data_IF_455549151235
#
_entry.id   IF_455549151235
#
_cell.length_a   1.000
_cell.length_b   1.000
_cell.length_c   1.000
_cell.angle_alpha   90.00
_cell.angle_beta   90.00
_cell.angle_gamma   90.00
#
_symmetry.space_group_name_H-M   'P 1'
#
loop_
_entity.id
_entity.type
_entity.pdbx_description
1 polymer ?
#
# COMPACT_ATOMS: atom_id res chain seq x y z
N UNK A 1 8.19 -15.12 -16.44
CA UNK A 1 8.47 -15.11 -17.62
C UNK A 1 10.39 -14.51 -17.86
N UNK A 2 11.35 -14.72 -18.87
CA UNK A 2 12.48 -14.26 -18.78
C UNK A 2 12.34 -12.65 -18.79
N UNK A 3 12.94 -11.96 -18.69
CA UNK A 3 12.85 -10.24 -18.59
C UNK A 3 13.66 -10.19 -20.10
N UNK A 4 13.10 -8.87 -20.31
CA UNK A 4 13.57 -8.49 -22.18
C UNK A 4 15.26 -7.98 -21.78
N UNK A 5 16.49 -8.83 -22.12
CA UNK A 5 17.63 -8.83 -22.25
C UNK A 5 18.66 -9.34 -21.19
N UNK A 6 17.61 -9.65 -20.37
CA UNK A 6 18.64 -10.42 -19.11
C UNK A 6 19.30 -11.84 -19.31
N UNK A 7 20.34 -11.92 -18.61
CA UNK A 7 20.98 -13.62 -18.93
C UNK A 7 19.92 -14.42 -18.69
N UNK A 8 20.46 -15.53 -18.58
CA UNK A 8 19.70 -16.92 -18.40
C UNK A 8 19.66 -17.34 -17.20
N UNK A 9 20.70 -16.98 -15.89
CA UNK A 9 20.70 -16.69 -14.92
C UNK A 9 20.49 -15.99 -14.31
N UNK A 10 19.47 -14.42 -14.67
CA UNK A 10 18.74 -13.73 -14.59
C UNK A 10 17.16 -14.19 -14.49
N UNK A 11 17.02 -15.18 -14.93
CA UNK A 11 15.45 -15.89 -14.87
C UNK A 11 15.35 -16.22 -13.68
N UNK A 12 13.89 -15.54 -13.87
CA UNK A 12 12.97 -15.74 -12.11
C UNK A 12 12.97 -15.10 -11.10
N UNK A 13 13.69 -13.59 -11.60
CA UNK A 13 14.06 -12.37 -10.59
C UNK A 13 12.58 -11.68 -10.56
N UNK A 14 11.58 -12.23 -9.17
CA UNK A 14 10.15 -11.57 -9.23
C UNK A 14 10.07 -10.26 -8.20
N UNK A 15 11.61 -10.14 -7.05
CA UNK A 15 11.68 -9.05 -6.41
C UNK A 15 13.06 -8.18 -6.42
N UNK A 16 13.37 -6.43 -6.97
CA UNK A 16 14.19 -6.13 -6.57
C UNK A 16 14.56 -5.49 -5.16
N UNK A 17 15.49 -6.16 -4.56
CA UNK A 17 15.74 -4.90 -3.15
C UNK A 17 16.59 -4.21 -3.06
N UNK A 18 16.60 -2.61 -2.99
CA UNK A 18 17.41 -1.63 -3.32
C UNK A 18 17.86 -0.93 -2.02
N UNK A 19 18.76 -1.40 -1.18
CA UNK A 19 19.29 -0.62 0.05
C UNK A 19 19.80 0.32 0.08
N UNK A 20 19.92 1.50 -1.56
CA UNK A 20 20.76 2.19 -1.72
C UNK A 20 20.07 3.34 -2.48
N UNK A 21 20.72 4.59 -2.20
CA UNK A 21 20.22 6.05 -3.18
C UNK A 21 21.39 6.47 -3.34
N UNK A 22 20.56 7.12 -4.47
CA UNK A 22 22.14 7.85 -5.33
C UNK A 22 21.52 9.83 -5.36
N UNK A 23 22.33 10.32 -4.42
CA UNK A 23 21.91 11.89 -4.48
C UNK A 23 22.70 12.45 -5.30
N UNK A 24 22.88 12.50 -6.85
CA UNK A 24 24.01 13.37 -7.57
C UNK A 24 22.60 14.55 -8.21
N UNK A 25 21.75 14.68 -7.18
CA UNK A 25 20.63 15.87 -8.10
C UNK A 25 21.44 17.43 -7.54
N UNK A 26 22.06 18.08 -8.40
CA UNK A 26 22.76 18.99 -8.16
C UNK A 26 22.07 20.43 -7.32
N UNK A 27 20.58 20.21 -6.87
CA UNK A 27 19.68 21.49 -6.17
C UNK A 27 18.45 20.57 -5.49
N UNK A 28 18.31 19.66 -4.96
CA UNK A 28 17.65 19.37 -3.74
C UNK A 28 16.86 17.89 -4.51
N UNK A 29 16.04 17.14 -3.63
CA UNK A 29 15.73 15.52 -3.45
C UNK A 29 15.03 15.34 -5.46
N UNK A 30 15.06 14.61 -5.61
CA UNK A 30 14.53 13.87 -6.48
C UNK A 30 13.01 14.04 -6.57
N UNK A 31 12.20 14.30 -8.19
CA UNK A 31 10.88 14.31 -8.08
C UNK A 31 10.42 12.98 -9.22
N UNK A 32 11.31 12.01 -9.43
CA UNK A 32 11.09 10.94 -10.25
C UNK A 32 11.39 11.09 -11.30
N UNK A 33 11.92 11.80 -11.70
CA UNK A 33 11.89 12.03 -13.60
C UNK A 33 13.39 11.37 -13.66
N UNK A 34 14.37 11.57 -12.81
CA UNK A 34 15.54 10.96 -13.28
C UNK A 34 15.87 9.40 -13.51
N UNK A 35 16.95 8.62 -14.51
CA UNK A 35 17.26 7.44 -14.73
C UNK A 35 17.28 6.64 -13.87
N UNK A 36 17.31 7.13 -12.23
CA UNK A 36 17.31 5.52 -11.60
C UNK A 36 15.83 5.49 -11.08
N UNK A 37 14.79 6.43 -11.36
CA UNK A 37 13.95 6.06 -10.56
C UNK A 37 12.89 5.41 -11.97
N UNK A 38 13.24 6.49 -12.91
CA UNK A 38 12.97 5.17 -14.15
C UNK A 38 12.74 4.14 -14.69
N UNK A 39 14.27 3.65 -14.52
CA UNK A 39 14.22 2.29 -14.19
C UNK A 39 13.96 1.06 -13.73
N UNK A 40 13.24 1.85 -12.20
CA UNK A 40 12.68 1.23 -11.40
C UNK A 40 11.21 0.85 -11.74
N UNK A 41 10.58 2.17 -12.48
CA UNK A 41 9.11 1.99 -12.87
C UNK A 41 9.08 1.16 -14.21
N UNK A 42 10.06 1.25 -15.24
CA UNK A 42 10.19 -0.01 -15.93
C UNK A 42 10.56 -1.27 -15.27
N UNK A 43 10.99 -1.78 -14.28
CA UNK A 43 11.03 -3.25 -13.55
C UNK A 43 9.73 -2.93 -13.23
N UNK A 44 9.21 -2.56 -12.56
CA UNK A 44 7.29 -2.60 -11.76
C UNK A 44 6.45 -3.05 -13.29
N UNK A 45 6.66 -2.45 -14.25
CA UNK A 45 5.84 -2.27 -15.19
C UNK A 45 5.90 -3.96 -16.24
N UNK A 46 7.10 -4.03 -16.04
CA UNK A 46 7.64 -5.25 -16.36
C UNK A 46 8.02 -6.61 -15.92
N UNK A 47 6.49 -6.19 -14.53
CA UNK A 47 6.53 -7.34 -13.38
C UNK A 47 7.13 -7.45 -12.35
N UNK A 48 8.28 -6.72 -12.07
CA UNK A 48 9.25 -7.22 -11.12
C UNK A 48 9.22 -6.06 -10.18
N UNK A 49 8.72 -6.55 -8.97
CA UNK A 49 8.29 -5.52 -7.76
C UNK A 49 9.69 -5.05 -7.09
N UNK A 50 9.67 -3.97 -7.34
CA UNK A 50 10.94 -3.20 -6.38
C UNK A 50 10.68 -2.80 -5.47
N UNK A 51 11.01 -2.92 -3.98
CA UNK A 51 11.78 -2.17 -2.90
C UNK A 51 12.67 -1.39 -3.08
N UNK A 52 13.08 -0.26 -2.54
CA UNK A 52 13.96 0.49 -2.38
C UNK A 52 14.11 1.47 -0.84
N UNK A 53 14.79 1.80 -0.42
CA UNK A 53 15.25 2.50 1.39
C UNK A 53 14.98 3.95 0.69
N UNK A 54 14.38 4.28 2.00
CA UNK A 54 13.84 5.81 1.49
C UNK A 54 14.83 6.59 2.16
N UNK A 55 15.96 6.26 2.70
CA UNK A 55 17.08 7.44 2.38
C UNK A 55 17.53 7.25 4.04
N UNK A 56 18.59 8.42 4.85
CA UNK A 56 18.79 8.01 6.27
C UNK A 56 18.97 9.63 6.38
N UNK A 57 18.22 10.46 5.85
CA UNK A 57 18.87 11.70 5.91
C UNK A 57 17.50 12.78 6.59
N UNK A 58 16.53 12.17 7.12
CA UNK A 58 15.55 12.66 8.21
C UNK A 58 16.31 12.95 9.66
N UNK A 59 15.56 13.91 10.32
CA UNK A 59 13.91 14.69 9.50
C UNK A 59 14.08 15.43 8.69
N UNK A 60 15.21 16.36 8.62
CA UNK A 60 14.93 17.86 7.84
C UNK A 60 15.33 17.17 6.25
N UNK A 61 15.17 16.08 5.65
CA UNK A 61 15.91 15.45 3.99
C UNK A 61 14.67 17.05 3.11
N UNK A 62 15.21 17.49 2.09
CA UNK A 62 14.58 18.08 1.23
C UNK A 62 14.39 16.91 0.23
N UNK A 63 13.14 16.04 0.29
CA UNK A 63 13.17 15.22 -0.45
C UNK A 63 13.45 14.05 -0.43
N UNK A 64 13.10 12.91 -1.47
CA UNK A 64 14.32 11.57 -1.37
C UNK A 64 14.84 11.73 -2.17
N UNK A 65 15.77 10.56 -2.45
CA UNK A 65 16.95 10.66 -3.44
C UNK A 65 15.98 9.69 -4.85
N UNK A 66 16.96 10.19 -5.80
CA UNK A 66 16.45 9.51 -7.08
C UNK A 66 15.83 8.17 -7.94
N UNK A 67 16.42 6.64 -6.78
CA UNK A 67 15.66 5.57 -6.38
C UNK A 67 14.39 5.96 -5.72
N UNK A 68 14.37 6.26 -4.82
CA UNK A 68 13.63 6.19 -3.74
C UNK A 68 12.43 6.72 -4.15
N UNK A 69 12.56 8.32 -5.25
CA UNK A 69 11.57 9.31 -5.63
C UNK A 69 10.88 8.07 -7.12
N UNK A 70 11.42 6.86 -7.43
CA UNK A 70 10.69 6.34 -8.08
C UNK A 70 8.49 6.28 -7.69
N UNK A 71 7.96 6.26 -9.63
CA UNK A 71 6.42 6.63 -8.93
C UNK A 71 5.60 5.15 -8.38
N UNK A 72 7.00 3.94 -9.33
CA UNK A 72 5.92 2.73 -9.15
C UNK A 72 6.60 1.44 -7.87
N UNK A 73 7.90 2.01 -7.88
CA UNK A 73 7.95 1.04 -6.31
C UNK A 73 8.00 1.55 -5.31
N UNK A 74 7.99 0.57 -4.36
CA UNK A 74 7.43 0.46 -2.77
C UNK A 74 9.18 1.10 -2.13
N UNK A 75 8.88 2.44 -1.23
CA UNK A 75 9.56 3.43 -0.75
C UNK A 75 9.68 3.21 0.35
N UNK A 76 10.18 2.59 1.30
CA UNK A 76 10.75 2.03 2.13
C UNK A 76 11.52 2.69 3.26
N UNK A 77 10.40 3.62 4.52
CA UNK A 77 11.05 3.82 5.59
C UNK A 77 11.49 2.78 6.59
N UNK A 78 12.14 3.64 7.63
CA UNK A 78 12.86 2.98 8.67
C UNK A 78 12.04 3.62 10.41
N UNK A 79 11.70 2.45 11.04
CA UNK A 79 10.96 2.23 12.49
C UNK A 79 12.06 1.75 13.30
N UNK A 80 11.89 2.37 14.86
CA UNK A 80 12.64 1.99 15.69
C UNK A 80 11.29 0.93 16.77
N UNK A 81 11.60 -0.42 16.50
CA UNK A 81 11.46 -0.84 17.24
C UNK A 81 11.26 -1.35 18.77
N UNK A 82 11.97 -0.37 19.67
CA UNK A 82 12.45 -0.44 20.40
C UNK A 82 13.37 -1.91 21.25
N UNK A 83 13.27 -2.68 20.03
CA UNK A 83 13.59 -4.16 20.30
C UNK A 83 12.38 -4.06 21.34
N UNK A 84 11.15 -4.24 21.56
CA UNK A 84 10.34 -4.50 21.84
C UNK A 84 9.20 -5.12 21.50
N UNK A 85 8.36 -6.21 21.83
CA UNK A 85 7.11 -7.12 21.43
C UNK A 85 5.70 -6.10 20.88
N UNK A 86 5.89 -5.26 22.03
CA UNK A 86 4.73 -3.75 22.08
C UNK A 86 4.77 -2.93 20.49
N UNK A 87 3.86 -2.86 19.81
CA UNK A 87 4.18 -1.90 19.06
C UNK A 87 3.99 -0.76 18.91
N UNK A 88 2.92 -0.22 20.34
CA UNK A 88 2.36 1.28 21.02
C UNK A 88 3.79 2.21 20.82
N UNK A 89 4.80 1.49 21.27
CA UNK A 89 6.28 2.56 21.31
C UNK A 89 7.04 2.37 19.94
N UNK A 90 6.91 1.53 19.34
CA UNK A 90 7.33 1.37 17.59
C UNK A 90 7.18 3.40 17.29
N UNK A 91 8.57 3.77 16.82
CA UNK A 91 8.29 5.23 16.59
C UNK A 91 9.17 5.08 15.20
N UNK A 92 9.06 6.50 14.64
CA UNK A 92 9.70 6.51 13.32
C UNK A 92 10.98 6.42 13.47
N UNK A 93 12.16 6.15 13.08
CA UNK A 93 13.84 6.13 13.16
C UNK A 93 13.91 7.77 13.14
N UNK A 94 14.68 8.41 13.54
CA UNK A 94 14.64 9.65 13.23
C UNK A 94 15.58 10.09 12.20
N UNK A 95 16.41 8.90 11.54
CA UNK A 95 17.57 9.38 10.19
C UNK A 95 16.60 9.31 9.33
N UNK A 96 15.27 8.62 9.28
CA UNK A 96 14.32 7.74 8.16
C UNK A 96 14.17 9.50 7.21
N UNK A 97 14.66 9.05 6.20
CA UNK A 97 14.26 10.52 5.25
C UNK A 97 12.53 9.79 4.97
N UNK A 98 12.23 11.50 5.05
CA UNK A 98 10.83 11.72 5.09
C UNK A 98 10.17 12.52 4.09
N UNK A 99 8.95 12.28 3.54
CA UNK A 99 7.97 12.80 2.62
C UNK A 99 7.54 13.89 2.20
N UNK A 100 7.07 14.79 1.47
CA UNK A 100 6.60 13.92 -0.02
C UNK A 100 8.32 13.91 -0.89
N UNK A 101 8.21 13.29 -1.65
CA UNK A 101 9.06 13.40 -2.56
C UNK A 101 8.73 15.01 -3.49
N UNK A 102 10.12 15.46 -4.26
CA UNK A 102 9.61 16.26 -5.00
C UNK A 102 8.68 16.27 -6.24
N UNK A 103 7.35 17.25 -6.66
CA UNK A 103 6.80 17.19 -7.63
C UNK A 103 7.05 17.76 -9.27
N UNK A 104 6.75 16.59 -9.46
CA UNK A 104 7.63 16.52 -11.11
C UNK A 104 6.20 17.52 -12.38
N UNK A 105 5.45 17.76 -11.83
CA UNK A 105 4.61 18.34 -12.28
C UNK A 105 3.20 17.78 -13.58
N UNK A 106 3.20 16.44 -13.46
CA UNK A 106 2.43 15.70 -14.20
C UNK A 106 0.96 15.98 -13.69
N UNK A 107 0.53 16.66 -12.79
CA UNK A 107 -0.67 16.60 -11.80
C UNK A 107 -1.35 15.58 -11.42
N UNK A 108 -0.29 14.88 -10.89
CA UNK A 108 -0.84 13.40 -10.07
C UNK A 108 -0.33 13.88 -8.67
N UNK A 109 -0.70 13.75 -7.64
CA UNK A 109 0.25 14.38 -6.33
C UNK A 109 0.13 13.31 -5.89
N UNK A 110 -0.38 11.83 -5.93
CA UNK A 110 -0.60 10.35 -5.17
C UNK A 110 0.76 10.12 -5.38
N UNK A 111 1.68 10.09 -6.63
CA UNK A 111 3.11 9.34 -6.97
C UNK A 111 4.04 10.64 -5.99
N UNK A 112 4.08 11.89 -5.19
CA UNK A 112 4.62 12.29 -4.91
C UNK A 112 4.38 11.80 -3.34
N UNK A 113 3.42 11.00 -3.34
CA UNK A 113 3.64 10.75 -1.54
C UNK A 113 4.45 9.10 -1.24
N UNK A 114 5.40 9.71 -0.47
CA UNK A 114 6.58 8.67 -0.38
C UNK A 114 7.31 8.95 1.00
N UNK A 115 7.36 7.70 2.03
CA UNK A 115 6.92 6.20 1.60
C UNK A 115 6.00 5.84 1.37
N UNK A 116 6.06 4.51 1.04
CA UNK A 116 4.80 4.48 0.32
C UNK A 116 4.19 3.51 2.08
N UNK A 117 5.63 2.94 2.90
CA UNK A 117 5.72 2.19 4.15
C UNK A 117 6.87 1.88 5.29
N UNK A 118 6.57 1.50 6.07
CA UNK A 118 7.72 1.56 6.80
C UNK A 118 8.46 0.32 7.63
N UNK A 119 9.21 -0.11 7.83
CA UNK A 119 9.39 -1.80 8.75
C UNK A 119 10.66 -1.02 9.67
N UNK A 120 10.53 -2.13 10.52
CA UNK A 120 12.16 -1.85 11.27
C UNK A 120 13.23 -2.16 10.53
N UNK A 121 13.94 -0.87 10.84
CA UNK A 121 15.88 -0.65 10.42
C UNK A 121 16.28 -0.20 11.41
N UNK A 122 15.80 -0.08 12.76
CA UNK A 122 16.96 0.40 13.84
C UNK A 122 17.38 -0.80 14.42
N UNK A 123 18.67 -0.98 14.81
CA UNK A 123 19.19 -1.97 15.50
C UNK A 123 19.26 -3.61 15.29
N UNK A 124 18.87 -3.62 13.81
CA UNK A 124 18.55 -5.22 13.23
C UNK A 124 20.20 -5.79 13.30
N UNK A 125 20.00 -7.77 13.37
CA UNK A 125 21.21 -7.92 13.72
C UNK A 125 20.89 -8.43 12.30
N UNK A 126 21.96 -8.89 11.38
CA UNK A 126 22.18 -9.51 9.85
C UNK A 126 23.56 -10.89 9.79
N UNK A 127 23.49 -11.32 9.49
CA UNK A 127 24.55 -12.27 8.37
C UNK A 127 25.80 -10.98 8.17
N UNK A 128 27.01 -11.70 8.94
CA UNK A 128 28.06 -10.89 7.82
C UNK A 128 29.12 -11.58 6.64
N UNK A 129 28.48 -11.10 5.76
CA UNK A 129 29.19 -11.47 4.86
C UNK A 129 30.93 -11.21 4.74
N UNK A 130 31.92 -11.94 4.38
CA UNK A 130 33.36 -11.95 4.54
C UNK A 130 33.48 -10.88 3.57
N UNK A 131 34.06 -10.07 3.93
CA UNK A 131 34.77 -9.11 3.26
C UNK A 131 36.47 -8.79 3.38
N UNK A 132 37.32 -8.55 2.76
CA UNK A 132 38.24 -8.85 2.85
C UNK A 132 38.93 -7.47 3.83
N UNK A 133 38.19 -6.65 3.76
CA UNK A 133 38.54 -4.95 4.71
C UNK A 133 38.37 -5.20 6.26
N UNK A 134 37.15 -6.57 6.62
CA UNK A 134 36.71 -6.35 8.21
C UNK A 134 37.63 -7.65 8.85
N UNK A 135 38.89 -7.51 8.54
CA UNK A 135 39.41 -8.98 9.45
C UNK A 135 39.11 -10.42 9.08
N UNK A 136 38.29 -10.40 8.04
CA UNK A 136 37.44 -12.16 8.40
C UNK A 136 38.03 -12.76 7.66
N UNK A 137 38.63 -14.48 8.08
CA UNK A 137 38.88 -15.42 7.09
C UNK A 137 38.32 -15.95 5.23
N UNK A 138 39.10 -14.84 4.85
CA UNK A 138 38.53 -15.34 3.14
C UNK A 138 39.79 -15.40 2.16
N UNK A 139 40.90 -15.61 2.75
CA UNK A 139 42.14 -15.86 1.87
C UNK A 139 41.92 -17.55 0.93
N UNK A 140 42.62 -17.15 -0.12
CA UNK A 140 42.81 -18.47 -0.78
C UNK A 140 43.00 -19.01 -0.01
N UNK A 141 42.28 -20.90 0.38
CA UNK A 141 42.98 -21.60 1.28
C UNK A 141 42.34 -21.19 2.55
N UNK A 142 41.65 -20.46 3.24
CA UNK A 142 41.01 -19.99 4.33
C UNK A 142 39.44 -20.43 4.21
N UNK A 143 39.02 -20.41 5.90
CA UNK A 143 37.10 -20.91 6.09
C UNK A 143 36.34 -20.00 6.68
N UNK A 144 35.36 -19.68 6.07
CA UNK A 144 34.42 -18.83 5.99
C UNK A 144 33.67 -19.29 6.75
N UNK A 145 33.65 -20.43 7.60
CA UNK A 145 32.41 -21.19 8.10
C UNK A 145 32.11 -20.35 9.34
N UNK A 146 32.92 -19.75 9.84
CA UNK A 146 32.59 -19.07 10.99
C UNK A 146 32.51 -17.63 11.25
N UNK A 147 32.45 -16.99 9.90
CA UNK A 147 31.53 -15.61 9.45
C UNK A 147 30.35 -15.65 10.13
N UNK A 148 29.97 -14.97 11.30
CA UNK A 148 28.18 -15.60 12.02
C UNK A 148 27.57 -14.00 11.43
N UNK A 149 26.94 -13.29 12.44
CA UNK A 149 26.09 -12.25 12.60
C UNK A 149 26.71 -11.21 13.12
N UNK A 150 26.77 -10.15 12.16
CA UNK A 150 27.60 -8.66 12.54
C UNK A 150 26.93 -8.23 14.23
N UNK A 151 27.34 -7.04 14.28
CA UNK A 151 26.78 -6.72 15.14
C UNK A 151 25.59 -5.49 15.04
N UNK A 152 24.68 -4.70 15.82
CA UNK A 152 23.83 -4.46 15.01
C UNK A 152 23.60 -3.04 14.30
N UNK A 153 22.84 -2.76 13.05
CA UNK A 153 23.02 -1.97 12.29
C UNK A 153 21.79 -1.30 12.01
N UNK A 154 21.66 0.28 11.34
CA UNK A 154 20.69 0.91 11.60
C UNK A 154 20.43 1.93 10.28
N UNK A 155 19.07 1.74 9.57
CA UNK A 155 19.17 2.22 8.43
C UNK A 155 17.59 1.78 7.75
N UNK A 156 17.42 2.42 6.70
CA UNK A 156 16.08 2.44 5.55
C UNK A 156 16.89 0.94 4.85
N UNK A 157 18.35 0.89 4.58
CA UNK A 157 18.84 0.35 3.97
C UNK A 157 18.22 -1.37 5.04
N UNK A 158 18.24 -1.11 6.33
CA UNK A 158 17.83 -2.90 6.85
C UNK A 158 16.18 -3.24 6.81
N UNK A 159 15.13 -2.21 6.90
CA UNK A 159 13.92 -2.13 6.67
C UNK A 159 13.69 -2.37 5.11
N UNK A 160 14.43 -1.93 4.20
CA UNK A 160 13.74 -2.34 2.79
C UNK A 160 13.85 -4.05 2.20
N UNK A 161 14.69 -4.36 2.73
CA UNK A 161 14.96 -6.19 2.51
C UNK A 161 13.80 -6.74 3.57
N UNK A 162 13.33 -6.32 4.79
CA UNK A 162 12.56 -6.70 5.56
C UNK A 162 10.69 -6.75 4.98
N UNK A 163 10.72 -5.52 4.33
CA UNK A 163 9.76 -5.25 3.07
C UNK A 163 9.33 -6.23 1.86
N UNK A 164 10.76 -6.48 1.07
CA UNK A 164 11.19 -7.44 -0.21
C UNK A 164 10.84 -8.90 0.48
N UNK A 165 10.66 -8.98 1.61
CA UNK A 165 10.45 -10.74 1.99
C UNK A 165 8.87 -10.68 2.73
N UNK A 166 8.45 -10.09 2.94
CA UNK A 166 6.48 -9.82 2.83
C UNK A 166 6.57 -10.13 1.31
N UNK A 167 6.96 -8.99 0.69
CA UNK A 167 6.64 -9.37 -0.94
C UNK A 167 6.61 -10.69 -1.69
N UNK A 168 7.73 -11.37 -1.04
CA UNK A 168 8.07 -12.60 -1.43
C UNK A 168 7.12 -13.45 -1.42
N UNK A 169 6.41 -13.92 0.45
CA UNK A 169 5.60 -14.40 1.01
C UNK A 169 4.05 -14.18 0.18
N UNK A 170 3.81 -12.91 0.01
CA UNK A 170 2.76 -12.47 -1.17
C UNK A 170 2.76 -13.13 -2.27
N UNK A 171 3.75 -13.53 -3.21
CA UNK A 171 3.83 -13.98 -4.16
C UNK A 171 4.13 -15.51 -3.99
N UNK A 172 4.76 -16.08 -3.23
CA UNK A 172 4.25 -17.29 -2.97
C UNK A 172 2.63 -17.76 -2.65
N UNK A 173 1.83 -16.83 -1.97
CA UNK A 173 0.53 -17.40 -1.43
C UNK A 173 0.17 -17.28 -2.92
N UNK A 174 0.63 -16.14 -3.71
CA UNK A 174 -0.49 -15.58 -4.94
C UNK A 174 0.74 -15.29 -6.08
N UNK A 175 0.98 -16.32 -6.64
CA UNK A 175 2.17 -15.53 -7.54
C UNK A 175 1.76 -15.42 -9.38
N UNK A 176 0.04 -14.64 -9.22
CA UNK A 176 0.00 -14.18 -10.53
C UNK A 176 -0.35 -12.72 -10.24
N UNK A 177 -0.02 -12.06 -8.69
CA UNK A 177 -0.30 -10.80 -7.99
C UNK A 177 0.46 -9.83 -9.22
N UNK A 178 0.35 -8.83 -9.57
CA UNK A 178 0.33 -7.69 -10.19
C UNK A 178 1.61 -6.98 -9.63
N UNK A 179 2.46 -6.46 -9.85
CA UNK A 179 3.13 -5.76 -9.01
C UNK A 179 2.53 -4.04 -8.33
N UNK A 180 1.65 -3.83 -8.96
CA UNK A 180 0.06 -2.81 -8.49
C UNK A 180 -0.54 -3.23 -7.68
N UNK A 181 -0.96 -4.57 -7.45
CA UNK A 181 -1.62 -5.25 -6.59
C UNK A 181 -0.85 -5.54 -5.02
N UNK A 182 0.27 -6.09 -5.79
CA UNK A 182 1.35 -5.88 -4.39
C UNK A 182 1.22 -4.60 -4.03
N UNK A 183 1.95 -4.08 -4.81
CA UNK A 183 2.01 -2.28 -3.60
C UNK A 183 0.88 -1.48 -3.23
N UNK A 184 -0.16 -1.76 -3.28
CA UNK A 184 -1.71 -1.64 -2.86
C UNK A 184 -2.03 -2.59 -1.66
N UNK A 185 -1.64 -3.66 -1.96
CA UNK A 185 -2.06 -4.74 -0.46
C UNK A 185 -0.60 -4.08 0.52
N UNK A 186 0.14 -3.89 0.17
CA UNK A 186 0.72 -3.66 1.51
C UNK A 186 0.59 -2.74 1.76
N UNK A 187 -0.14 -1.23 0.95
CA UNK A 187 -0.90 -0.26 1.54
C UNK A 187 -1.71 -0.18 2.60
N UNK A 188 -2.60 -1.34 2.37
CA UNK A 188 -4.12 -1.26 2.68
C UNK A 188 -4.28 -2.28 4.01
N UNK A 189 -3.40 -2.86 3.80
CA UNK A 189 -2.98 -3.42 5.05
C UNK A 189 -2.34 -3.63 6.12
N UNK A 190 -1.36 -1.81 5.97
CA UNK A 190 -0.25 -1.10 6.66
C UNK A 190 -1.11 -0.89 8.30
N UNK A 191 -0.06 -1.52 9.31
CA UNK A 191 -0.81 -0.74 10.96
C UNK A 191 -0.77 0.29 10.68
N UNK A 192 -1.83 1.64 10.48
CA UNK A 192 -1.91 3.26 10.56
C UNK A 192 -0.59 3.82 11.74
N UNK A 193 0.62 4.63 11.61
CA UNK A 193 0.98 5.12 12.70
C UNK A 193 0.96 6.70 12.09
N UNK A 194 0.56 7.57 13.01
CA UNK A 194 0.17 8.92 12.94
C UNK A 194 -1.04 9.67 12.33
N UNK A 195 -1.07 11.11 12.39
CA UNK A 195 -2.36 11.45 11.34
C UNK A 195 -1.79 11.77 10.03
N UNK A 196 -2.72 11.70 8.98
CA UNK A 196 -2.42 12.10 7.75
C UNK A 196 -1.78 13.54 7.50
N UNK A 197 -0.08 13.29 6.80
CA UNK A 197 0.09 14.26 6.52
C UNK A 197 -0.24 15.35 5.05
N UNK A 198 -0.71 14.86 4.02
CA UNK A 198 -1.52 15.56 3.35
C UNK A 198 -2.96 14.74 2.84
N UNK A 199 -4.22 15.07 3.90
CA UNK A 199 -5.32 14.69 3.85
C UNK A 199 -6.01 15.04 2.44
N UNK A 200 -5.83 16.15 1.57
CA UNK A 200 -6.53 16.36 0.41
C UNK A 200 -6.03 15.46 -0.88
N UNK A 201 -5.15 15.11 -0.60
CA UNK A 201 -4.77 13.83 -1.64
C UNK A 201 -5.13 12.96 -0.78
N UNK A 202 -4.70 11.92 0.23
CA UNK A 202 -4.73 11.01 0.52
C UNK A 202 -5.46 10.97 2.05
N UNK A 203 -6.30 10.65 3.07
CA UNK A 203 -6.89 10.76 4.08
C UNK A 203 -5.80 9.68 5.46
N UNK A 204 -4.91 9.12 4.80
CA UNK A 204 -3.84 7.89 5.77
C UNK A 204 -2.93 8.01 5.53
N UNK A 205 -1.94 8.48 4.33
CA UNK A 205 -0.59 8.40 4.12
C UNK A 205 -0.16 9.84 5.32
N UNK A 206 0.57 9.60 5.79
CA UNK A 206 1.72 10.35 6.42
C UNK A 206 2.93 9.96 6.15
N UNK A 207 3.62 11.66 6.18
CA UNK A 207 4.76 11.63 5.81
C UNK A 207 5.96 10.99 6.36
N UNK A 208 5.83 10.37 7.74
CA UNK A 208 7.17 9.80 8.61
C UNK A 208 6.96 8.10 7.90
N UNK A 209 5.51 7.77 8.22
CA UNK A 209 4.65 6.51 7.84
C UNK A 209 4.40 6.40 6.71
N UNK A 210 4.25 6.57 5.61
CA UNK A 210 3.87 6.11 4.77
C UNK A 210 2.15 5.89 4.75
N UNK A 211 2.00 5.15 4.21
CA UNK A 211 0.21 4.66 4.73
C UNK A 211 0.57 3.36 6.28
N UNK A 212 1.74 3.65 6.59
CA UNK A 212 1.60 2.58 7.70
C UNK A 212 3.04 1.59 7.95
N UNK A 213 3.60 1.07 8.88
CA UNK A 213 3.97 0.19 9.16
C UNK A 213 3.34 -1.23 8.82
N UNK A 214 4.32 -1.79 7.87
CA UNK A 214 4.05 -3.26 7.38
C UNK A 214 2.96 -4.08 8.10
N UNK A 215 2.18 -5.13 8.21
CA UNK A 215 1.78 -5.83 8.24
C UNK A 215 1.66 -7.30 7.54
N UNK A 216 2.48 -8.44 7.70
CA UNK A 216 3.11 -9.24 6.99
C UNK A 216 1.61 -10.45 6.98
N UNK A 217 0.90 -10.69 8.36
CA UNK A 217 0.07 -11.38 8.29
C UNK A 217 -1.12 -10.85 7.61
N UNK A 218 -1.17 -9.82 7.66
CA UNK A 218 -2.57 -9.15 6.78
C UNK A 218 -2.54 -9.14 5.33
N UNK A 219 -1.03 -8.35 4.54
CA UNK A 219 -0.63 -8.16 3.53
C UNK A 219 -0.88 -10.43 3.02
N UNK A 220 -0.03 -10.88 3.44
CA UNK A 220 -0.21 -12.38 2.74
C UNK A 220 -1.53 -13.05 3.19
N UNK A 221 -2.58 -12.77 4.01
CA UNK A 221 -3.92 -13.23 4.04
C UNK A 221 -4.69 -12.54 2.73
N UNK A 222 -4.52 -11.38 2.90
CA UNK A 222 -5.43 -10.63 1.49
C UNK A 222 -4.96 -11.36 0.53
N UNK A 223 -3.08 -11.91 0.23
CA UNK A 223 -2.96 -12.44 -1.49
C UNK A 223 -3.87 -13.86 -1.33
N UNK A 224 -3.72 -14.32 -0.28
CA UNK A 224 -4.45 -15.68 -0.29
C UNK A 224 -5.84 -15.62 -0.70
N UNK A 225 -6.42 -14.59 -0.13
CA UNK A 225 -8.56 -14.33 -0.30
C UNK A 225 -8.17 -14.04 -1.97
N UNK A 226 -7.73 -12.66 -2.58
CA UNK A 226 -7.67 -12.79 -3.66
C UNK A 226 -7.47 -14.38 -4.88
N UNK A 227 -6.27 -15.14 -4.32
CA UNK A 227 -6.08 -16.09 -5.56
C UNK A 227 -7.31 -16.85 -5.18
N UNK A 228 -8.22 -17.31 -3.81
CA UNK A 228 -9.17 -17.87 -3.44
C UNK A 228 -10.67 -18.11 -3.98
N UNK A 229 -10.52 -16.24 -4.19
CA UNK A 229 -11.91 -15.88 -4.84
C UNK A 229 -11.60 -15.64 -6.30
N UNK A 230 -10.76 -15.73 -7.11
CA UNK A 230 -10.50 -15.80 -8.40
C UNK A 230 -10.26 -14.57 -8.86
N UNK A 231 -9.99 -13.32 -8.42
CA UNK A 231 -9.73 -12.13 -8.14
C UNK A 231 -8.49 -11.69 -8.72
N UNK A 232 -7.81 -12.26 -8.91
CA UNK A 232 -6.30 -12.07 -9.35
C UNK A 232 -5.96 -11.49 -10.78
N UNK A 233 -5.53 -10.24 -10.83
CA UNK A 233 -5.54 -9.25 -11.63
C UNK A 233 -6.75 -9.10 -12.37
N UNK A 234 -8.05 -9.07 -11.52
CA UNK A 234 -9.26 -8.67 -11.71
C UNK A 234 -9.77 -7.39 -11.10
N UNK A 235 -8.70 -7.06 -10.35
CA UNK A 235 -9.21 -5.96 -9.69
C UNK A 235 -8.40 -4.59 -10.02
N UNK A 236 -9.50 -3.28 -9.27
CA UNK A 236 -8.58 -2.17 -9.89
C UNK A 236 -8.49 -1.58 -8.67
N UNK A 237 -6.91 -1.64 -8.67
CA UNK A 237 -6.52 -0.64 -7.59
C UNK A 237 -6.41 0.29 -7.00
N UNK A 238 -6.79 1.28 -8.12
CA UNK A 238 -6.98 2.66 -8.26
C UNK A 238 -8.53 3.37 -7.03
N UNK A 239 -9.45 1.88 -7.42
CA UNK A 239 -10.46 2.68 -6.60
C UNK A 239 -10.35 1.97 -5.30
N UNK A 240 -10.97 2.36 -4.54
CA UNK A 240 -10.37 2.24 -2.81
C UNK A 240 -11.40 2.89 -1.64
N UNK A 241 -11.83 1.77 -0.61
CA UNK A 241 -12.30 1.73 0.13
C UNK A 241 -12.08 1.30 1.34
N UNK A 242 -12.33 1.87 2.50
CA UNK A 242 -12.03 2.00 4.08
C UNK A 242 -12.87 1.35 5.15
N UNK A 243 -12.95 0.75 5.94
CA UNK A 243 -13.85 1.20 7.10
C UNK A 243 -12.80 2.09 8.10
N UNK A 244 -13.70 3.54 8.88
CA UNK A 244 -13.25 4.32 9.56
C UNK A 244 -13.65 3.71 11.06
N UNK A 245 -14.72 3.26 10.98
CA UNK A 245 -14.99 2.86 12.15
C UNK A 245 -16.06 1.81 12.34
N UNK A 246 -16.08 0.85 13.61
CA UNK A 246 -16.89 -0.14 13.98
C UNK A 246 -17.25 0.19 15.10
N UNK A 247 -18.89 0.31 15.28
CA UNK A 247 -19.27 0.33 16.86
C UNK A 247 -20.67 -0.55 16.90
N UNK A 248 -20.79 -1.34 18.04
CA UNK A 248 -21.89 -1.69 18.13
C UNK A 248 -22.79 -1.74 19.45
N UNK A 249 -24.12 -0.93 19.40
CA UNK A 249 -24.66 -0.34 20.23
C UNK A 249 -26.16 -0.91 20.32
N UNK A 250 -26.98 -1.10 21.53
CA UNK A 250 -28.32 -1.73 21.33
C UNK A 250 -29.10 -2.90 20.43
N UNK A 251 -27.94 -3.53 20.17
CA UNK A 251 -28.28 -4.18 19.11
C UNK A 251 -27.93 -4.28 17.62
N UNK A 252 -27.66 -3.03 17.82
CA UNK A 252 -26.83 -2.69 15.85
C UNK A 252 -25.45 -2.22 15.83
N UNK A 253 -25.20 -3.10 15.14
CA UNK A 253 -23.50 -2.81 14.44
C UNK A 253 -23.74 -2.13 13.47
N UNK A 254 -22.55 -0.70 13.56
CA UNK A 254 -22.96 0.35 12.68
C UNK A 254 -21.20 0.12 12.05
N UNK A 255 -21.03 0.72 10.94
CA UNK A 255 -19.88 0.53 10.20
C UNK A 255 -19.93 1.69 9.23
N UNK A 256 -18.62 2.25 9.55
CA UNK A 256 -18.70 3.44 8.80
C UNK A 256 -17.30 3.62 7.87
N UNK A 257 -17.23 4.36 6.57
CA UNK A 257 -16.04 4.48 5.90
C UNK A 257 -16.30 5.07 4.80
N UNK A 258 -15.13 5.18 4.14
CA UNK A 258 -14.55 5.94 2.48
C UNK A 258 -14.70 5.49 1.35
N UNK A 259 -14.65 5.92 0.62
CA UNK A 259 -14.42 5.42 -0.76
C UNK A 259 -14.45 6.63 -1.53
N UNK A 260 -13.39 6.45 -2.57
CA UNK A 260 -13.00 7.16 -3.42
C UNK A 260 -12.42 6.47 -4.65
N UNK A 261 -12.38 6.62 -5.92
CA UNK A 261 -11.38 6.74 -7.23
C UNK A 261 -10.17 7.78 -7.07
N UNK A 262 -8.80 7.44 -7.41
CA UNK A 262 -7.87 7.83 -7.42
C UNK A 262 -7.71 8.00 -8.96
N UNK A 263 -8.38 7.45 -10.24
CA UNK A 263 -8.86 7.81 -11.68
C UNK A 263 -10.15 7.81 -11.79
N UNK A 264 -10.78 7.39 -11.47
CA UNK A 264 -12.07 7.51 -11.65
C UNK A 264 -13.68 7.44 -11.15
N UNK A 265 -14.36 8.02 -11.12
CA UNK A 265 -15.35 7.74 -10.07
C UNK A 265 -15.66 5.99 -9.74
N UNK A 266 -16.29 6.15 -8.62
CA UNK A 266 -16.81 5.37 -7.97
C UNK A 266 -18.38 5.73 -8.06
N UNK A 267 -18.88 4.14 -8.11
CA UNK A 267 -20.33 3.82 -9.12
C UNK A 267 -21.30 3.35 -7.62
N UNK A 268 -20.72 2.27 -6.75
CA UNK A 268 -21.14 1.86 -5.15
C UNK A 268 -20.31 1.53 -4.53
N UNK A 269 -20.75 1.26 -3.33
CA UNK A 269 -20.08 0.64 -1.97
C UNK A 269 -20.83 -0.28 -1.92
N UNK A 270 -20.68 -1.78 -1.93
CA UNK A 270 -21.10 -3.28 -1.37
C UNK A 270 -20.80 -3.82 -0.12
N UNK A 271 -21.43 -4.64 0.23
CA UNK A 271 -20.92 -5.55 1.28
C UNK A 271 -21.63 -6.75 1.25
N UNK A 272 -21.32 -7.71 1.68
CA UNK A 272 -21.59 -9.30 1.78
C UNK A 272 -21.07 -9.76 3.42
N UNK A 273 -22.28 -10.83 3.47
CA UNK A 273 -22.36 -11.27 5.59
C UNK A 273 -21.69 -12.56 4.95
N UNK A 274 -20.39 -13.40 5.44
CA UNK A 274 -19.92 -14.59 5.08
C UNK A 274 -19.54 -14.97 3.46
N UNK A 275 -19.63 -14.54 3.23
CA UNK A 275 -19.27 -15.18 1.67
C UNK A 275 -20.69 -15.14 0.44
N UNK A 276 -22.11 -14.23 1.43
CA UNK A 276 -22.76 -14.25 0.95
C UNK A 276 -23.25 -13.86 -0.42
N UNK A 277 -24.59 -13.30 -0.82
CA UNK A 277 -25.09 -12.29 -1.83
C UNK A 277 -24.30 -10.74 -1.39
N UNK A 278 -24.09 -9.74 -2.04
CA UNK A 278 -23.70 -8.54 -2.45
C UNK A 278 -25.35 -7.41 -1.95
N UNK A 279 -24.59 -6.55 -1.02
CA UNK A 279 -25.51 -5.58 -0.97
C UNK A 279 -25.28 -4.24 -0.72
N UNK A 280 -26.11 -3.72 -1.03
CA UNK A 280 -25.52 -2.19 -1.09
C UNK A 280 -25.10 -1.15 0.12
N UNK A 281 -24.25 -0.74 0.53
CA UNK A 281 -24.31 0.11 1.44
C UNK A 281 -24.84 1.49 1.52
N UNK A 282 -25.29 2.43 2.58
CA UNK A 282 -25.70 3.45 1.99
C UNK A 282 -24.56 4.40 1.98
N UNK A 283 -25.08 5.13 0.86
CA UNK A 283 -23.72 6.26 0.71
C UNK A 283 -24.34 7.32 0.53
N UNK A 284 -23.69 8.64 -0.15
CA UNK A 284 -24.56 10.04 -0.44
C UNK A 284 -24.34 9.74 -1.76
N UNK A 285 -25.84 9.55 -2.36
CA UNK A 285 -25.95 9.87 -3.89
C UNK A 285 -25.52 10.46 -4.84
N UNK A 286 -25.05 12.00 -4.13
CA UNK A 286 -24.30 13.19 -4.40
C UNK A 286 -23.24 12.66 -4.91
N UNK A 287 -22.87 11.72 -4.39
CA UNK A 287 -20.82 11.15 -4.83
C UNK A 287 -20.85 10.68 -6.17
N UNK A 288 -22.05 9.96 -7.09
CA UNK A 288 -21.92 9.22 -8.13
C UNK A 288 -21.38 10.38 -9.28
N UNK A 289 -20.72 11.15 -9.25
CA UNK A 289 -20.48 11.95 -10.05
C UNK A 289 -18.93 12.64 -9.35
N UNK A 290 -18.55 12.42 -8.28
CA UNK A 290 -17.29 13.36 -8.15
C UNK A 290 -16.33 12.30 -8.86
N UNK A 291 -15.33 13.18 -9.46
CA UNK A 291 -14.56 12.84 -10.40
C UNK A 291 -13.22 12.54 -9.07
N UNK A 292 -11.95 12.41 -9.87
CA UNK A 292 -10.82 11.77 -9.48
C UNK A 292 -10.45 12.37 -7.99
N UNK A 293 -10.08 11.93 -6.55
CA UNK A 293 -9.31 12.00 -5.36
C UNK A 293 -11.01 12.97 -4.58
N UNK A 294 -12.32 12.79 -5.70
CA UNK A 294 -13.47 13.09 -4.51
C UNK A 294 -13.78 11.71 -3.45
N UNK A 295 -13.63 12.18 -2.59
CA UNK A 295 -14.05 11.29 -1.62
C UNK A 295 -15.82 11.19 -1.07
N UNK A 296 -16.58 10.30 -0.65
CA UNK A 296 -17.86 10.05 -0.05
C UNK A 296 -17.54 9.22 1.43
N UNK A 297 -18.84 9.32 2.60
CA UNK A 297 -19.02 8.36 3.61
C UNK A 297 -19.76 7.34 3.10
N UNK A 298 -19.56 6.20 3.53
CA UNK A 298 -20.30 4.99 2.97
C UNK A 298 -20.65 4.39 4.61
N UNK A 299 -21.73 3.87 5.19
CA UNK A 299 -22.65 3.42 6.08
C UNK A 299 -23.18 1.96 5.85
N UNK A 300 -23.05 1.22 6.70
CA UNK A 300 -23.83 -0.16 6.56
C UNK A 300 -24.02 -0.47 8.42
N UNK A 301 -25.26 -0.48 8.48
CA UNK A 301 -25.80 -0.94 9.72
C UNK A 301 -26.77 -2.25 9.54
N UNK A 302 -26.36 -3.12 10.71
CA UNK A 302 -26.69 -5.05 10.79
C UNK A 302 -27.49 -4.71 12.41
N UNK A 303 -29.08 -5.42 12.18
CA UNK A 303 -29.08 -6.00 13.62
C UNK A 303 -28.62 -7.31 13.99
N UNK A 304 -28.12 -7.19 15.39
CA UNK A 304 -26.87 -8.83 15.79
C UNK A 304 -27.96 -9.61 15.67
N UNK A 305 -29.25 -9.59 16.14
CA UNK A 305 -30.49 -10.80 16.30
C UNK A 305 -30.61 -11.36 14.94
N UNK A 306 -30.35 -10.94 13.92
CA UNK A 306 -30.43 -11.35 12.32
C UNK A 306 -29.09 -11.96 12.03
N UNK A 307 -27.99 -11.82 12.63
CA UNK A 307 -26.63 -12.46 12.24
C UNK A 307 -26.89 -13.81 13.50
N UNK A 308 -26.37 -14.78 12.51
CA UNK A 308 -26.21 -16.09 12.84
C UNK A 308 -24.86 -16.08 14.32
N UNK A 309 -25.34 -16.65 15.66
CA UNK A 309 -24.12 -16.79 16.81
C UNK A 309 -22.41 -16.67 16.48
N UNK A 310 -22.00 -15.80 17.05
CA UNK A 310 -20.65 -15.77 16.44
C UNK A 310 -20.12 -14.62 15.59
N UNK A 311 -18.88 -14.78 15.30
CA UNK A 311 -18.59 -13.85 15.00
C UNK A 311 -18.89 -13.55 12.85
N UNK A 312 -19.32 -13.38 12.58
CA UNK A 312 -19.57 -13.19 11.12
C UNK A 312 -18.94 -12.25 10.43
N UNK A 313 -18.78 -12.38 9.32
CA UNK A 313 -17.01 -11.90 8.52
C UNK A 313 -18.05 -11.13 7.29
N UNK A 314 -17.56 -9.44 7.58
CA UNK A 314 -17.98 -8.80 6.99
C UNK A 314 -17.66 -8.08 5.94
N UNK A 315 -17.86 -8.22 4.67
CA UNK A 315 -16.24 -8.23 3.25
C UNK A 315 -17.30 -6.82 2.48
N UNK A 316 -16.47 -5.83 2.36
CA UNK A 316 -17.06 -4.26 1.92
C UNK A 316 -16.06 -4.25 0.71
N UNK A 317 -16.51 -3.93 -0.65
CA UNK A 317 -15.79 -3.32 -2.03
C UNK A 317 -16.67 -2.13 -2.40
N UNK A 318 -15.76 -1.56 -3.23
CA UNK A 318 -15.92 -0.72 -4.17
C UNK A 318 -16.24 -0.78 -5.30
N UNK A 319 -17.23 -0.30 -5.93
CA UNK A 319 -17.22 -0.76 -7.75
C UNK A 319 -17.30 0.54 -8.69
N UNK A 320 -16.13 0.47 -9.22
CA UNK A 320 -16.30 1.56 -10.13
C UNK A 320 -17.22 1.76 -11.08
N UNK A 321 -16.83 3.00 -12.19
CA UNK A 321 -18.29 3.12 -13.42
C UNK A 321 -17.91 1.69 -14.45
N UNK A 322 -16.99 1.11 -14.24
CA UNK A 322 -16.65 0.29 -15.17
C UNK A 322 -17.13 -1.06 -15.31
N UNK A 323 -17.84 -1.34 -13.48
CA UNK A 323 -17.81 -2.72 -13.24
C UNK A 323 -17.06 -3.02 -12.28
N UNK A 324 -15.66 -2.89 -12.42
CA UNK A 324 -14.87 -3.47 -11.51
C UNK A 324 -14.39 -3.16 -10.43
N UNK A 325 -14.41 -4.01 -9.35
CA UNK A 325 -14.08 -3.62 -8.04
C UNK A 325 -12.61 -3.55 -7.29
N UNK A 326 -12.48 -2.94 -6.46
CA UNK A 326 -11.40 -2.22 -5.73
C UNK A 326 -11.12 -3.58 -4.73
N UNK A 327 -9.71 -3.01 -4.10
CA UNK A 327 -9.28 -4.13 -2.75
C UNK A 327 -10.77 -4.33 -2.01
N UNK A 328 -11.03 -5.20 -1.33
CA UNK A 328 -11.81 -5.76 -0.52
C UNK A 328 -11.49 -5.37 1.29
N UNK A 329 -11.98 -4.61 1.69
CA UNK A 329 -11.63 -4.83 3.30
C UNK A 329 -12.98 -5.44 4.21
N UNK A 330 -11.98 -6.12 5.06
CA UNK A 330 -13.02 -6.63 6.02
C UNK A 330 -12.81 -6.55 7.64
N UNK A 331 -14.46 -7.10 8.35
CA UNK A 331 -14.19 -6.53 9.80
C UNK A 331 -15.19 -8.03 10.08
N UNK A 332 -15.06 -8.08 11.83
CA UNK A 332 -16.12 -9.10 11.75
C UNK A 332 -17.31 -8.36 13.24
N UNK A 333 -18.43 -8.64 13.27
CA UNK A 333 -19.80 -8.41 13.53
C UNK A 333 -19.86 -9.54 14.36
N UNK A 334 -20.08 -9.38 15.88
CA UNK A 334 -20.91 -10.37 16.36
C UNK A 334 -22.70 -10.37 16.58
N UNK A 335 -22.68 -11.79 16.13
CA UNK A 335 -23.98 -11.83 15.73
C UNK A 335 -24.62 -12.84 17.19
N UNK A 336 -26.18 -12.31 17.28
CA UNK A 336 -26.55 -13.29 18.76
C UNK A 336 -27.77 -13.71 18.24
N UNK A 337 -28.00 -14.62 16.76
CA UNK A 337 -29.28 -15.26 16.76
C UNK A 337 -28.79 -16.69 17.34
N UNK A 338 -29.49 -17.11 18.13
CA UNK A 338 -29.41 -18.35 17.99
C UNK A 338 -30.46 -19.60 17.52
N UNK A 339 -30.66 -19.18 16.10
CA UNK A 339 -31.26 -20.29 14.97
C UNK A 339 -32.70 -20.39 15.31
N UNK A 340 -33.17 -20.57 16.56
CA UNK A 340 -34.67 -21.07 16.88
C UNK A 340 -35.75 -19.98 16.31
N UNK A 341 -36.58 -19.91 15.38
CA UNK A 341 -37.84 -19.33 15.01
C UNK A 341 -37.96 -18.22 15.90
N UNK A 342 -37.88 -17.21 15.96
CA UNK A 342 -38.83 -16.24 16.63
C UNK A 342 -40.21 -15.76 15.98
N UNK A 343 -40.79 -16.43 17.09
CA UNK A 343 -42.31 -15.81 17.14
C UNK A 343 -42.65 -15.20 16.76
N UNK A 344 -43.09 -14.24 15.24
CA UNK A 344 -43.78 -13.74 14.83
C UNK A 344 -43.43 -13.20 13.16
N UNK A 345 -44.02 -13.49 12.04
CA UNK A 345 -43.78 -13.38 10.46
C UNK A 345 -43.41 -11.71 10.28
N UNK A 346 -41.84 -11.76 10.45
CA UNK A 346 -41.00 -10.44 9.48
C UNK A 346 -40.68 -10.95 8.51
N UNK A 347 -41.01 -10.15 7.27
CA UNK A 347 -40.11 -10.65 6.31
C UNK A 347 -39.07 -9.80 6.26
N UNK A 348 -38.01 -10.43 5.08
CA UNK A 348 -36.59 -10.15 5.00
C UNK A 348 -36.58 -8.85 4.66
N UNK A 349 -37.58 -7.84 3.70
CA UNK A 349 -37.43 -6.63 3.64
C UNK A 349 -37.28 -5.76 4.52
N UNK A 350 -38.67 -6.03 5.93
CA UNK A 350 -38.64 -4.79 6.91
C UNK A 350 -37.36 -4.91 7.65
N UNK A 351 -36.51 -5.68 8.14
CA UNK A 351 -34.95 -5.99 8.50
C UNK A 351 -33.91 -5.10 8.12
N UNK A 352 -34.21 -4.92 6.37
CA UNK A 352 -33.29 -4.63 5.54
C UNK A 352 -33.31 -3.22 5.42
N UNK A 353 -35.36 -2.65 5.62
CA UNK A 353 -35.40 -1.25 5.66
C UNK A 353 -35.07 -0.79 7.09
N UNK A 354 -35.24 -1.63 8.04
CA UNK A 354 -34.84 -0.61 9.16
C UNK A 354 -32.86 -0.64 9.53
N UNK A 355 -32.37 -1.60 8.88
CA UNK A 355 -31.36 -1.40 8.85
C UNK A 355 -30.65 -0.11 7.90
N UNK A 356 -31.59 0.09 6.95
CA UNK A 356 -31.63 1.42 5.94
C UNK A 356 -31.88 2.50 6.64
N UNK A 357 -32.81 2.67 7.47
CA UNK A 357 -33.20 3.94 8.11
C UNK A 357 -32.24 4.21 9.03
N UNK A 358 -31.70 3.30 9.81
CA UNK A 358 -30.34 3.92 10.82
C UNK A 358 -29.34 4.45 10.22
N UNK A 359 -29.12 3.81 8.93
CA UNK A 359 -27.76 3.75 8.25
C UNK A 359 -27.68 5.15 7.33
N UNK A 360 -28.79 5.76 6.90
CA UNK A 360 -29.33 6.83 6.54
C UNK A 360 -29.52 8.20 7.55
N UNK A 361 -30.15 7.73 9.03
CA UNK A 361 -29.62 8.83 9.75
C UNK A 361 -28.42 9.18 10.56
N UNK A 362 -27.86 7.97 10.51
CA UNK A 362 -25.97 7.98 11.05
C UNK A 362 -25.73 8.43 9.27
N UNK A 363 -25.73 8.86 8.46
CA UNK A 363 -24.68 9.40 7.25
C UNK A 363 -25.68 10.64 7.04
N UNK A 364 -26.74 10.96 7.63
CA UNK A 364 -26.93 12.42 7.45
C UNK A 364 -26.62 13.07 8.40
N UNK A 365 -26.59 12.96 9.90
CA UNK A 365 -25.59 13.40 10.96
C UNK A 365 -23.89 13.14 10.59
N UNK A 366 -23.48 12.29 9.96
CA UNK A 366 -22.29 12.17 9.39
C UNK A 366 -22.12 13.50 8.45
N UNK A 367 -22.64 13.65 7.41
CA UNK A 367 -22.91 14.74 6.71
C UNK A 367 -22.92 16.62 7.18
N UNK A 368 -24.17 16.11 8.44
CA UNK A 368 -24.62 17.46 8.99
C UNK A 368 -23.62 17.78 10.18
N UNK A 369 -22.47 17.03 10.65
CA UNK A 369 -21.43 17.47 11.53
C UNK A 369 -20.11 17.37 10.79
N UNK A 370 -20.01 17.32 9.65
CA UNK A 370 -18.86 17.28 8.62
C UNK A 370 -19.07 18.02 7.74
N UNK A 371 -19.49 18.85 7.52
CA UNK A 371 -20.42 20.13 6.54
C UNK A 371 -20.03 21.83 6.98
N UNK A 372 -18.62 21.63 7.27
CA UNK A 372 -17.39 22.44 6.63
C UNK A 372 -16.81 22.22 5.27
N UNK A 373 -17.86 22.67 4.70
CA UNK A 373 -17.93 22.09 3.35
C UNK A 373 -16.38 22.75 2.26
N UNK A 374 -15.22 22.03 2.61
CA UNK A 374 -14.15 22.21 1.92
C UNK A 374 -14.82 21.85 0.11
N UNK A 375 -15.23 22.63 -0.73
CA UNK A 375 -15.70 22.81 -2.19
C UNK A 375 -13.88 22.04 -2.86
N UNK A 376 -14.50 21.05 -2.49
CA UNK A 376 -13.52 20.09 -3.25
C UNK A 376 -12.92 20.47 -5.27
N UNK A 377 -11.94 21.85 -5.19
CA UNK A 377 -11.65 22.28 -6.72
C UNK A 377 -10.73 21.01 -7.20
N UNK A 378 -11.58 20.51 -8.18
CA UNK A 378 -11.38 19.38 -8.94
C UNK A 378 -9.62 19.89 -9.76
N UNK A 379 -8.59 20.05 -9.06
CA UNK A 379 -7.70 20.22 -9.41
C UNK A 379 -7.67 19.03 -11.05
N UNK A 380 -7.37 19.35 -12.10
CA UNK A 380 -7.38 18.45 -13.58
C UNK A 380 -6.18 17.56 -13.02
N UNK A 381 -6.77 16.56 -12.71
CA UNK A 381 -5.27 15.73 -12.66
C UNK A 381 -5.90 14.23 -13.12
N UNK A 382 -5.11 13.83 -14.50
CA UNK A 382 -5.44 13.08 -15.44
C UNK A 382 -4.45 12.23 -14.99
N UNK A 383 -4.27 11.00 -14.35
CA UNK A 383 -3.51 10.03 -14.09
C UNK A 383 -3.47 9.61 -15.51
N UNK A 384 -2.35 9.71 -16.19
CA UNK A 384 -2.01 8.66 -17.37
C UNK A 384 -1.23 7.22 -16.92
N UNK A 385 -2.23 6.10 -17.21
CA UNK A 385 -1.58 5.11 -17.25
C UNK A 385 0.01 5.10 -17.60
N UNK A 386 1.00 4.25 -17.25
CA UNK A 386 2.43 4.06 -18.01
C UNK A 386 2.10 3.59 -19.40
N UNK A 387 2.36 4.18 -20.50
CA UNK A 387 2.22 4.00 -21.64
C UNK A 387 3.88 2.95 -22.34
N UNK A 388 3.72 2.23 -22.86
CA UNK A 388 5.06 1.17 -22.80
C UNK A 388 5.26 2.07 -24.40
N UNK A 389 5.13 2.97 -25.50
CA UNK A 389 5.77 4.08 -26.15
C UNK A 389 6.08 4.91 -25.51
N UNK A 390 7.44 4.82 -24.71
CA UNK A 390 8.13 6.46 -24.95
C UNK A 390 9.42 6.19 -25.51
N UNK A 391 9.48 6.22 -26.54
CA UNK A 391 10.87 5.80 -27.52
C UNK A 391 12.52 6.31 -26.72
N UNK A 392 13.16 4.75 -26.73
CA UNK A 392 13.77 4.52 -26.46
C UNK A 392 15.46 5.43 -27.37
N UNK A 393 15.20 6.40 -26.34
CA UNK A 393 17.20 6.74 -26.79
C UNK A 393 18.30 6.04 -26.12
N UNK A 394 18.23 4.83 -26.71
CA UNK A 394 19.55 4.10 -26.45
C UNK A 394 20.70 5.11 -26.28
N UNK A 395 20.71 5.10 -24.64
CA UNK A 395 21.86 4.88 -23.79
C UNK A 395 23.22 3.93 -24.60
N UNK A 396 23.82 4.06 -25.88
CA UNK A 396 25.24 4.09 -26.34
C UNK A 396 26.05 4.08 -25.15
N UNK A 397 26.67 3.00 -24.26
CA UNK A 397 27.28 3.03 -23.50
C UNK A 397 28.86 3.04 -24.71
N UNK A 398 29.67 4.02 -24.98
CA UNK A 398 30.47 3.93 -25.51
C UNK A 398 31.84 3.02 -24.35
N UNK A 399 31.89 1.66 -24.73
CA UNK A 399 33.04 0.74 -24.06
C UNK A 399 34.35 1.91 -25.12
N UNK A 400 35.29 3.13 -24.38
CA UNK A 400 36.19 3.19 -24.27
C UNK A 400 37.37 2.25 -24.57
N UNK A 401 38.21 2.18 -26.00
CA UNK A 401 38.70 0.92 -25.67
C UNK A 401 40.06 1.99 -25.59
N UNK A 402 40.49 1.54 -24.73
CA UNK A 402 42.51 1.63 -24.61
C UNK A 402 43.16 1.90 -26.03
N UNK A 403 43.99 2.96 -26.55
CA UNK A 403 44.77 2.87 -28.31
C UNK A 403 45.96 3.52 -27.02
N UNK A 404 47.10 2.53 -26.71
CA UNK A 404 48.26 2.90 -27.19
C UNK A 404 48.89 3.57 -28.39
N UNK A 405 49.90 4.13 -28.08
CA UNK A 405 51.20 4.37 -29.05
C UNK A 405 50.74 5.34 -29.77
N UNK A 406 51.41 6.45 -29.70
CA UNK A 406 52.30 7.79 -30.45
C UNK A 406 52.57 8.73 -29.95
N UNK A 407 53.87 9.14 -29.45
CA UNK A 407 54.86 10.30 -29.03
C UNK A 407 55.78 9.84 -28.39
#
# INVERSE_FOLDING_TARGET
>A
DAWAGAEEDEYGIDIISLSWGITSHEGGGSDGSDMHSRILDEAMIAGVVVSVAAGNDGPENDGLSGMGSSDLSVTVGATDDQNTIDREDDTIAGYSSRGPRRDNGDGNPLNELKPEVTAPGTNIIQAEGCVSSGGCNNFLGGDASSNGYTGRGSGTSYATPAVSGVMAMMIEANSNLSTAEIKEILKLTAERKGGPSAPDVDPFWNRDFGWGMVDAYAAVTMAFDLKSQGLTGEIDVTTQVHITETNTSDGIATLTGLAWGQVGAVMSVEYRIDGGEWMSATFDEGAETLGPFARFNWTIALDTSKLMEGNRSIEIRAVNTEGTQSLMVATTVLGTWDGEPEGEEFGFQEIIMAGLAVAMLVLALIILLGGDGDEYDSKNATYMPPTTEQDVLDAIIETGSDGDDGG
#
